data_IF_165121851225
#
_entry.id   IF_165121851225
#
_cell.length_a   1.000
_cell.length_b   1.000
_cell.length_c   1.000
_cell.angle_alpha   90.00
_cell.angle_beta   90.00
_cell.angle_gamma   90.00
#
_symmetry.space_group_name_H-M   'P 1'
#
loop_
_entity.id
_entity.type
_entity.pdbx_description
1 polymer ?
#
# COMPACT_ATOMS: atom_id res chain seq x y z
N UNK A 1 -12.95 -11.23 15.49
CA UNK A 1 -12.72 -11.06 14.14
C UNK A 1 -11.87 -10.38 13.67
N UNK A 2 -10.45 -11.07 13.30
CA UNK A 2 -9.07 -10.24 12.41
C UNK A 2 -9.67 -9.51 11.14
N UNK A 3 -10.81 -9.87 10.15
CA UNK A 3 -10.84 -9.10 9.17
C UNK A 3 -11.44 -7.67 9.42
N UNK A 4 -12.13 -7.16 10.87
CA UNK A 4 -12.37 -5.83 11.07
C UNK A 4 -11.70 -5.11 11.73
N UNK A 5 -10.10 -6.09 12.06
CA UNK A 5 -9.07 -5.42 12.59
C UNK A 5 -7.68 -4.55 10.94
N UNK A 6 -8.28 -6.10 10.49
CA UNK A 6 -6.68 -6.10 9.29
C UNK A 6 -7.51 -5.88 8.09
N UNK A 7 -7.24 -4.78 7.46
CA UNK A 7 -7.18 -5.30 5.95
C UNK A 7 -6.19 -5.19 5.34
N UNK A 8 -6.22 -6.07 4.32
CA UNK A 8 -5.10 -6.51 3.09
C UNK A 8 -4.96 -6.00 1.36
N UNK A 9 -4.01 -5.62 1.37
CA UNK A 9 -4.42 -4.93 -0.59
C UNK A 9 -2.93 -5.92 -1.20
N UNK A 10 -3.34 -6.63 -1.84
CA UNK A 10 -2.71 -7.86 -2.37
C UNK A 10 -1.81 -6.74 -3.45
N UNK A 11 -0.37 -7.38 -4.37
CA UNK A 11 0.50 -7.24 -5.13
C UNK A 11 -0.51 -6.90 -6.60
N UNK A 12 -1.64 -7.77 -6.64
CA UNK A 12 -2.42 -7.44 -7.95
C UNK A 12 -3.99 -7.16 -7.59
N UNK A 13 -3.87 -5.85 -7.43
CA UNK A 13 -5.11 -5.24 -6.72
C UNK A 13 -6.52 -6.00 -8.03
N UNK A 14 -6.66 -6.41 -9.42
CA UNK A 14 -7.12 -6.56 -10.10
C UNK A 14 -8.12 -7.84 -9.44
N UNK A 15 -7.41 -8.65 -9.13
CA UNK A 15 -7.96 -10.40 -8.09
C UNK A 15 -8.09 -9.95 -6.90
N UNK A 16 -8.74 -8.82 -6.31
CA UNK A 16 -9.08 -8.38 -4.86
C UNK A 16 -10.51 -7.82 -5.54
N UNK A 17 -10.88 -7.39 -6.60
CA UNK A 17 -12.02 -6.59 -7.14
C UNK A 17 -12.93 -7.61 -7.24
N UNK A 18 -14.37 -7.55 -6.35
CA UNK A 18 -15.60 -8.32 -6.70
C UNK A 18 -17.10 -8.03 -7.24
N UNK A 19 -16.31 -6.29 -7.62
CA UNK A 19 -17.06 -5.71 -8.35
C UNK A 19 -16.65 -4.93 -9.70
N UNK A 20 -17.52 -4.84 -10.96
CA UNK A 20 -16.68 -4.08 -12.32
C UNK A 20 -17.03 -2.36 -11.83
N UNK A 21 -17.47 -2.03 -10.89
CA UNK A 21 -17.85 -0.72 -10.69
C UNK A 21 -17.06 -0.40 -9.55
N UNK A 22 -16.33 1.33 -9.51
CA UNK A 22 -15.62 1.86 -8.05
C UNK A 22 -16.31 1.84 -7.06
N UNK A 23 -17.88 2.40 -7.03
CA UNK A 23 -18.71 2.46 -5.68
C UNK A 23 -18.88 1.31 -5.13
N UNK A 24 -19.54 0.49 -6.08
CA UNK A 24 -19.48 -1.06 -5.91
C UNK A 24 -18.22 -1.63 -5.22
N UNK A 25 -17.12 -1.71 -5.88
CA UNK A 25 -15.89 -2.42 -5.12
C UNK A 25 -15.94 -1.61 -3.39
N UNK A 26 -16.00 -0.08 -3.57
CA UNK A 26 -15.61 0.36 -2.60
C UNK A 26 -16.64 0.04 -1.20
N UNK A 27 -18.10 -0.02 -1.60
CA UNK A 27 -19.34 -0.50 -0.65
C UNK A 27 -18.76 -2.00 -0.34
N UNK A 28 -18.46 -2.91 -1.31
CA UNK A 28 -18.91 -4.30 -0.78
C UNK A 28 -18.54 -4.40 0.59
N UNK A 29 -17.06 -4.46 1.03
CA UNK A 29 -16.23 -4.74 2.44
C UNK A 29 -17.63 -4.25 3.69
N UNK A 30 -18.18 -2.85 3.70
CA UNK A 30 -19.03 -2.69 4.30
C UNK A 30 -20.55 -3.21 4.44
N UNK A 31 -20.96 -3.61 3.00
CA UNK A 31 -22.18 -4.25 2.86
C UNK A 31 -22.02 -5.78 3.58
N UNK A 32 -20.74 -6.31 3.77
CA UNK A 32 -20.50 -7.41 4.08
C UNK A 32 -20.62 -7.20 5.57
N UNK A 33 -19.70 -6.48 6.21
CA UNK A 33 -20.23 -5.68 7.65
C UNK A 33 -21.16 -5.50 8.32
N UNK A 34 -22.69 -5.14 7.34
CA UNK A 34 -24.08 -4.91 7.59
C UNK A 34 -24.17 -3.59 8.11
N UNK A 35 -23.18 -2.54 8.10
CA UNK A 35 -23.25 -1.64 8.04
C UNK A 35 -24.73 -0.86 7.20
N UNK A 36 -25.31 0.37 8.10
CA UNK A 36 -26.71 1.26 7.63
C UNK A 36 -26.03 1.63 5.85
N UNK A 37 -27.25 2.05 5.19
CA UNK A 37 -26.88 2.21 4.22
C UNK A 37 -26.46 3.81 4.21
N UNK A 38 -26.72 4.46 4.99
CA UNK A 38 -26.02 6.01 5.06
C UNK A 38 -24.75 6.01 5.40
N UNK A 39 -24.41 5.09 6.45
CA UNK A 39 -22.49 4.61 6.91
C UNK A 39 -22.28 4.53 5.62
N UNK A 40 -22.64 3.19 4.42
CA UNK A 40 -22.08 2.57 3.44
C UNK A 40 -21.87 3.87 2.31
N UNK A 41 -22.75 4.85 2.15
CA UNK A 41 -22.67 5.94 1.46
C UNK A 41 -21.76 6.51 1.57
N UNK A 42 -21.57 7.44 2.89
CA UNK A 42 -20.36 8.15 3.69
C UNK A 42 -19.48 7.53 3.97
N UNK A 43 -18.52 6.53 3.99
CA UNK A 43 -17.54 5.69 3.53
C UNK A 43 -16.93 5.74 2.30
N UNK A 44 -18.24 5.18 1.40
CA UNK A 44 -17.48 5.60 0.13
C UNK A 44 -17.16 6.39 -0.30
N UNK A 45 -18.19 7.74 -0.56
CA UNK A 45 -17.72 9.00 -0.78
C UNK A 45 -16.26 9.69 0.30
N UNK A 46 -15.91 9.41 1.25
CA UNK A 46 -14.91 9.83 1.93
C UNK A 46 -13.87 8.69 1.40
N UNK A 47 -13.56 7.15 1.08
CA UNK A 47 -13.27 6.95 0.61
C UNK A 47 -12.41 7.28 -0.55
N UNK A 48 -13.36 7.25 -1.81
CA UNK A 48 -13.06 7.96 -3.33
C UNK A 48 -12.39 9.26 -2.95
N UNK A 49 -12.65 10.48 -2.39
CA UNK A 49 -12.07 11.90 -2.15
C UNK A 49 -10.50 11.68 -1.46
N UNK A 50 -10.37 10.84 -0.44
CA UNK A 50 -9.18 10.31 0.27
C UNK A 50 -8.11 9.38 -0.57
N UNK A 51 -8.81 8.70 -1.68
CA UNK A 51 -7.58 8.21 -2.69
C UNK A 51 -7.80 8.91 -4.30
N UNK A 52 -8.41 10.24 -3.93
CA UNK A 52 -8.50 11.21 -5.63
C UNK A 52 -9.17 10.77 -6.50
N UNK A 53 -10.45 10.08 -6.50
CA UNK A 53 -10.44 8.52 -7.32
C UNK A 53 -12.22 9.23 -8.08
N UNK A 54 -12.43 10.80 -7.84
CA UNK A 54 -13.62 11.50 -8.26
C UNK A 54 -13.51 11.25 -9.84
N UNK A 55 -12.44 11.57 -10.36
CA UNK A 55 -12.39 11.43 -12.03
C UNK A 55 -12.59 10.15 -13.00
N UNK A 56 -12.82 9.12 -12.02
CA UNK A 56 -12.71 7.67 -12.54
C UNK A 56 -14.61 7.74 -12.95
N UNK A 57 -15.05 8.11 -11.61
CA UNK A 57 -16.54 8.20 -11.84
C UNK A 57 -17.30 7.26 -11.98
N UNK A 58 -18.13 6.44 -13.07
CA UNK A 58 -18.67 5.13 -13.82
C UNK A 58 -17.64 4.79 -14.59
N UNK A 59 -16.39 4.69 -14.95
CA UNK A 59 -15.34 3.98 -15.60
C UNK A 59 -15.37 2.91 -14.44
N UNK A 60 -15.60 1.51 -16.02
CA UNK A 60 -15.46 -0.10 -15.19
C UNK A 60 -13.82 0.03 -14.86
N UNK A 61 -13.45 -0.83 -13.39
CA UNK A 61 -12.50 -0.89 -13.18
C UNK A 61 -11.21 -1.75 -14.14
N UNK A 62 -11.69 -2.63 -14.55
CA UNK A 62 -10.86 -3.06 -16.06
C UNK A 62 -10.12 -2.31 -16.50
N UNK A 63 -11.04 -1.36 -16.90
CA UNK A 63 -10.06 0.23 -17.75
C UNK A 63 -8.99 0.84 -17.26
N UNK A 64 -9.05 1.13 -15.87
CA UNK A 64 -8.34 1.81 -14.50
C UNK A 64 -6.73 0.84 -15.55
N UNK A 65 -5.82 2.31 -15.24
CA UNK A 65 -4.10 1.89 -14.99
C UNK A 65 -3.76 1.72 -13.55
N UNK A 66 -3.16 0.84 -13.98
CA UNK A 66 -2.14 -0.42 -12.59
C UNK A 66 -2.02 1.20 -11.62
N UNK A 67 -2.09 2.33 -11.48
CA UNK A 67 -2.41 3.24 -10.26
C UNK A 67 -3.22 3.56 -9.66
N UNK A 68 -4.14 3.72 -10.62
CA UNK A 68 -5.93 3.70 -10.31
C UNK A 68 -6.21 2.54 -9.58
N UNK A 69 -5.93 1.37 -10.35
CA UNK A 69 -6.39 0.32 -10.08
C UNK A 69 -5.98 -0.02 -7.79
N UNK A 70 -4.86 0.35 -8.03
CA UNK A 70 -3.80 0.18 -6.68
C UNK A 70 -4.70 1.25 -5.77
N UNK A 71 -4.98 2.26 -6.16
CA UNK A 71 -5.71 3.16 -5.41
C UNK A 71 -7.15 3.15 -5.26
N UNK A 72 -7.78 2.01 -6.31
CA UNK A 72 -9.15 1.80 -5.61
C UNK A 72 -9.43 0.58 -4.63
N UNK A 73 -8.03 -0.60 -4.94
CA UNK A 73 -8.12 -1.39 -3.71
C UNK A 73 -7.60 -0.95 -2.68
N UNK A 74 -7.27 0.18 -2.45
CA UNK A 74 -6.57 0.81 -0.93
C UNK A 74 -8.22 1.34 -0.27
N UNK A 75 -8.40 1.75 -2.04
CA UNK A 75 -10.04 2.68 -1.24
C UNK A 75 -10.94 1.66 -0.37
N UNK A 76 -11.30 0.70 -0.62
CA UNK A 76 -11.82 -0.41 -0.83
C UNK A 76 -11.53 -0.82 0.89
N UNK A 77 -10.68 -1.28 0.88
CA UNK A 77 -9.89 -1.56 2.70
C UNK A 77 -10.27 -0.14 3.15
N UNK A 78 -9.36 1.03 3.02
CA UNK A 78 -9.99 2.19 3.67
C UNK A 78 -11.33 2.24 4.31
N UNK A 79 -12.51 2.01 3.38
CA UNK A 79 -13.94 2.42 4.01
C UNK A 79 -14.51 1.37 4.65
N UNK A 80 -14.04 0.55 5.55
CA UNK A 80 -14.00 -0.59 6.31
C UNK A 80 -13.44 0.24 7.69
N UNK A 81 -12.35 0.94 7.40
CA UNK A 81 -11.83 1.66 8.55
C UNK A 81 -10.70 0.87 9.53
N UNK A 82 -9.94 -0.15 8.90
CA UNK A 82 -9.36 -1.31 9.55
C UNK A 82 -8.01 -0.57 10.74
N UNK A 83 -8.01 -1.13 11.49
CA UNK A 83 -7.08 -0.77 12.97
C UNK A 83 -5.47 -1.01 11.79
N UNK A 84 -5.24 -1.59 11.54
CA UNK A 84 -3.94 -2.19 10.60
C UNK A 84 -4.14 -2.23 9.13
N UNK A 85 -3.20 -1.64 8.11
CA UNK A 85 -3.55 -2.49 6.80
C UNK A 85 -1.90 -2.98 6.34
N UNK A 86 -2.22 -4.02 5.37
CA UNK A 86 -1.25 -4.86 4.78
C UNK A 86 -0.83 -4.76 3.78
N UNK A 87 0.22 -4.40 3.16
CA UNK A 87 0.65 -4.18 1.61
C UNK A 87 0.96 -5.76 1.35
N UNK A 88 0.80 -6.55 0.36
CA UNK A 88 1.87 -7.03 -0.52
C UNK A 88 2.23 -6.88 -1.50
N UNK A 89 3.59 -6.61 -1.89
CA UNK A 89 4.09 -5.96 -3.10
C UNK A 89 3.55 -4.81 -3.47
N UNK A 90 3.12 -3.92 -2.44
CA UNK A 90 2.24 -2.58 -3.46
C UNK A 90 2.97 -1.88 -4.94
N UNK A 91 3.89 -1.26 -4.72
CA UNK A 91 4.65 -0.99 -5.89
C UNK A 91 5.25 -1.68 -7.11
N UNK A 92 4.85 -3.13 -6.90
CA UNK A 92 5.35 -4.11 -8.30
C UNK A 92 5.11 -3.66 -9.44
N UNK A 93 3.85 -3.60 -9.80
CA UNK A 93 3.33 -2.84 -11.14
C UNK A 93 3.12 -1.70 -11.17
N UNK A 94 3.52 -0.43 -10.43
CA UNK A 94 3.63 0.79 -10.73
C UNK A 94 5.17 1.16 -11.36
N UNK A 95 5.00 2.57 -12.05
CA UNK A 95 6.17 3.58 -12.44
C UNK A 95 6.17 4.40 -11.30
N UNK A 96 7.41 5.05 -12.02
CA UNK A 96 7.61 5.94 -11.08
C UNK A 96 6.42 7.05 -9.90
N UNK A 97 5.64 7.39 -10.98
CA UNK A 97 4.95 8.64 -10.69
C UNK A 97 3.45 7.54 -9.78
N UNK A 98 3.27 6.41 -10.05
CA UNK A 98 2.34 5.46 -9.32
C UNK A 98 2.77 5.56 -7.91
N UNK A 99 4.38 4.90 -8.18
CA UNK A 99 4.98 5.12 -6.70
C UNK A 99 4.91 6.21 -6.04
N UNK A 100 5.07 7.23 -6.26
CA UNK A 100 5.09 8.22 -5.41
C UNK A 100 3.59 8.60 -5.06
N UNK A 101 2.24 8.71 -6.16
CA UNK A 101 1.27 8.50 -5.43
C UNK A 101 0.65 7.80 -3.98
N UNK A 102 1.54 6.70 -4.38
CA UNK A 102 1.07 5.22 -3.39
C UNK A 102 1.58 5.75 -2.14
N UNK A 103 2.92 6.38 -1.66
CA UNK A 103 4.02 6.57 -0.92
C UNK A 103 3.03 8.23 -0.23
N UNK A 104 2.38 9.17 -0.91
CA UNK A 104 1.65 9.93 -0.53
C UNK A 104 0.25 9.33 0.21
N UNK A 105 -0.24 8.65 -0.55
CA UNK A 105 -1.52 8.19 0.60
C UNK A 105 -1.11 7.14 1.75
N UNK A 106 -0.15 6.71 1.36
CA UNK A 106 0.26 5.55 2.74
C UNK A 106 1.23 6.52 3.90
N UNK A 107 1.61 7.62 3.71
CA UNK A 107 2.27 8.63 4.71
C UNK A 107 0.76 9.80 5.08
N UNK A 108 -0.15 9.64 4.59
CA UNK A 108 -1.96 10.25 4.70
C UNK A 108 -2.26 9.16 6.02
N UNK A 109 -2.49 7.99 5.79
CA UNK A 109 -2.55 6.80 6.33
C UNK A 109 -2.21 7.13 7.79
N UNK A 110 -0.35 7.02 7.42
CA UNK A 110 0.22 6.94 8.27
C UNK A 110 -0.06 7.89 9.78
N UNK A 111 0.28 9.73 8.69
CA UNK A 111 -0.44 10.59 9.81
C UNK A 111 -1.73 10.44 10.56
N UNK A 112 -2.44 9.90 9.90
CA UNK A 112 -3.86 9.12 10.53
C UNK A 112 -3.88 8.63 11.70
N UNK A 113 -2.77 8.12 12.36
CA UNK A 113 -3.22 7.15 13.01
C UNK A 113 -3.08 5.32 12.84
N UNK A 114 -3.08 5.05 11.30
CA UNK A 114 -3.37 4.29 10.68
C UNK A 114 -2.24 2.95 11.28
N UNK A 115 -1.90 1.97 11.58
CA UNK A 115 -0.63 1.03 11.21
C UNK A 115 -0.77 0.47 10.16
N UNK A 116 0.66 0.58 9.57
CA UNK A 116 0.66 0.06 8.05
C UNK A 116 2.16 -1.16 7.87
N UNK A 117 1.45 -2.20 7.07
CA UNK A 117 2.42 -3.27 7.29
C UNK A 117 2.95 -3.59 5.92
N UNK A 118 4.25 -3.27 5.88
CA UNK A 118 4.62 -3.31 4.07
C UNK A 118 4.96 -4.71 3.58
N UNK A 119 4.92 -5.77 2.96
CA UNK A 119 5.88 -6.89 2.69
C UNK A 119 6.19 -5.98 0.90
N UNK A 120 7.68 -6.06 0.95
CA UNK A 120 8.10 -5.28 -0.15
C UNK A 120 9.58 -5.56 -0.64
N UNK A 121 10.30 -6.31 -1.65
CA UNK A 121 11.26 -6.31 -2.32
C UNK A 121 12.36 -4.99 -2.74
N UNK A 122 11.40 -3.86 -3.13
CA UNK A 122 11.87 -2.51 -3.50
C UNK A 122 12.12 -1.59 -2.44
N UNK A 123 12.88 -2.01 -1.85
CA UNK A 123 12.70 -1.14 -0.22
C UNK A 123 13.19 0.87 -0.19
N UNK A 124 13.50 1.03 -1.82
CA UNK A 124 13.97 2.23 -2.01
C UNK A 124 13.58 3.47 -1.69
N UNK A 125 11.72 2.88 -1.65
CA UNK A 125 10.40 4.12 -1.71
C UNK A 125 9.95 4.25 -0.23
N UNK A 126 10.93 3.19 0.57
CA UNK A 126 9.85 2.90 2.33
C UNK A 126 10.71 3.58 3.01
N UNK A 127 12.00 4.03 2.82
CA UNK A 127 13.36 4.94 3.41
C UNK A 127 12.26 5.95 4.63
N UNK A 128 11.83 6.69 3.97
CA UNK A 128 11.04 7.95 4.54
C UNK A 128 9.81 7.59 5.63
N UNK A 129 8.91 6.68 4.97
CA UNK A 129 7.70 6.12 5.50
C UNK A 129 8.25 5.14 6.50
N UNK A 130 9.10 4.01 6.19
CA UNK A 130 8.93 2.98 7.67
C UNK A 130 9.77 3.82 9.14
N UNK A 131 9.05 3.44 9.98
CA UNK A 131 9.15 3.88 11.09
C UNK A 131 10.91 2.63 11.54
N UNK A 132 10.61 0.99 11.17
CA UNK A 132 11.45 -0.03 10.98
C UNK A 132 11.07 -0.95 10.31
N UNK A 133 12.35 -1.91 9.84
CA UNK A 133 12.27 -2.86 9.07
C UNK A 133 12.22 -4.48 9.84
N UNK A 134 11.36 -5.43 9.22
CA UNK A 134 11.46 -6.61 9.89
C UNK A 134 12.22 -7.31 8.66
N UNK A 135 13.24 -8.09 9.00
CA UNK A 135 13.86 -8.83 7.92
C UNK A 135 13.59 -10.65 8.21
N UNK A 136 13.00 -11.27 7.79
CA UNK A 136 12.34 -12.30 7.37
C UNK A 136 12.89 -12.98 6.67
N UNK A 137 13.65 -14.69 7.21
CA UNK A 137 13.90 -15.63 6.44
C UNK A 137 13.37 -16.54 6.77
N UNK A 138 13.37 -17.84 6.17
CA UNK A 138 12.58 -18.90 6.75
C UNK A 138 11.32 -19.15 7.54
N UNK A 139 10.78 -18.71 7.13
CA UNK A 139 9.37 -18.23 8.22
C UNK A 139 9.46 -17.07 9.23
N UNK A 140 11.08 -16.91 9.81
CA UNK A 140 11.23 -16.13 11.07
C UNK A 140 11.68 -15.20 11.10
N UNK A 141 11.73 -14.01 11.98
CA UNK A 141 11.92 -12.57 12.08
C UNK A 141 13.47 -13.00 12.92
N UNK A 142 14.46 -13.07 11.49
CA UNK A 142 15.67 -12.93 11.94
C UNK A 142 16.29 -11.58 12.81
N UNK A 143 15.82 -10.19 12.11
CA UNK A 143 16.17 -9.27 12.98
C UNK A 143 15.17 -7.88 12.21
N UNK A 144 15.19 -7.08 13.25
CA UNK A 144 14.64 -6.01 13.36
C UNK A 144 15.76 -4.87 13.35
N UNK A 145 15.36 -3.54 12.34
CA UNK A 145 15.97 -2.25 12.34
C UNK A 145 15.45 -1.56 12.36
N UNK A 146 15.80 -0.27 13.09
CA UNK A 146 15.37 1.07 12.83
C UNK A 146 15.11 1.84 11.47
N UNK A 147 14.66 2.92 11.38
CA UNK A 147 14.60 3.08 10.43
C UNK A 147 16.32 3.70 9.81
N UNK A 148 17.07 4.31 11.11
CA UNK A 148 18.00 5.00 11.28
C UNK A 148 19.34 3.95 10.90
N UNK A 149 19.41 2.94 11.60
CA UNK A 149 20.09 1.24 11.37
C UNK A 149 20.03 1.07 9.70
N UNK A 150 18.79 1.16 9.50
CA UNK A 150 18.27 0.39 8.06
C UNK A 150 18.98 0.99 6.63
N UNK A 151 18.94 2.95 7.00
CA UNK A 151 19.51 3.58 6.02
C UNK A 151 20.83 3.75 6.07
N UNK A 152 21.78 3.59 7.45
CA UNK A 152 23.22 3.36 7.60
C UNK A 152 23.40 2.32 6.86
N UNK A 153 23.15 0.78 6.52
CA UNK A 153 23.65 -0.24 6.68
C UNK A 153 24.12 -0.14 5.06
N UNK A 154 25.75 -0.49 5.04
CA UNK A 154 26.05 -0.83 4.14
C UNK A 154 25.80 -1.87 3.08
N UNK A 155 26.16 -1.87 1.60
CA UNK A 155 25.89 -2.33 0.50
C UNK A 155 26.12 -3.88 0.91
N UNK A 156 27.39 -4.10 1.31
CA UNK A 156 27.56 -5.58 1.55
C UNK A 156 27.04 -5.83 2.50
N UNK A 157 26.13 -5.61 3.60
CA UNK A 157 25.81 -6.06 4.24
C UNK A 157 24.09 -6.21 3.79
N UNK A 158 23.57 -5.89 3.28
CA UNK A 158 22.62 -5.62 2.26
C UNK A 158 22.18 -6.41 1.26
N UNK A 159 23.61 -7.24 0.80
CA UNK A 159 23.82 -8.01 -0.36
C UNK A 159 24.00 -9.25 0.79
N UNK A 160 24.88 -8.97 1.98
CA UNK A 160 24.84 -10.89 2.56
C UNK A 160 23.51 -11.16 3.13
N UNK A 161 22.21 -9.93 3.40
CA UNK A 161 21.10 -10.49 3.16
C UNK A 161 19.90 -10.37 2.19
N UNK A 162 20.31 -10.82 0.62
CA UNK A 162 19.54 -10.72 0.11
C UNK A 162 18.46 -9.96 -0.72
N UNK A 163 19.27 -8.35 0.13
CA UNK A 163 18.43 -7.23 0.05
C UNK A 163 19.06 -6.39 -1.23
N UNK A 164 18.76 -5.91 -2.01
CA UNK A 164 18.88 -4.58 -2.97
C UNK A 164 19.65 -3.56 -2.41
N UNK A 165 20.58 -3.19 -3.17
CA UNK A 165 21.46 -2.29 -2.97
C UNK A 165 20.66 -0.55 -3.41
N UNK A 166 20.47 0.24 -2.25
CA UNK A 166 19.68 1.60 -3.05
C UNK A 166 20.51 1.99 -3.36
N UNK A 167 20.16 1.97 -4.86
CA UNK A 167 21.10 2.71 -5.93
C UNK A 167 20.51 4.05 -6.02
N UNK A 168 21.07 5.40 -5.02
CA UNK A 168 21.08 6.63 -4.91
C UNK A 168 22.74 7.14 -5.26
N UNK A 169 23.24 6.40 -5.76
CA UNK A 169 25.02 6.99 -6.05
C UNK A 169 24.61 8.18 -7.59
N UNK A 170 24.71 9.32 -7.69
CA UNK A 170 24.72 10.24 -9.19
C UNK A 170 26.03 9.01 -9.80
N UNK A 171 25.78 8.62 -10.81
CA UNK A 171 26.97 7.99 -11.65
C UNK A 171 28.05 9.21 -11.72
N UNK A 172 29.30 9.15 -11.40
CA UNK A 172 30.11 9.89 -11.23
C UNK A 172 30.97 9.33 -12.44
N UNK A 173 30.99 9.85 -14.09
CA UNK A 173 31.66 9.55 -14.98
C UNK A 173 33.04 9.52 -14.27
N UNK A 174 33.83 8.45 -14.57
CA UNK A 174 35.65 8.37 -13.83
C UNK A 174 35.53 8.89 -15.70
N UNK A 175 36.40 9.73 -15.66
CA UNK A 175 36.98 10.56 -17.05
C UNK A 175 38.46 9.63 -16.92
#
# INVERSE_FOLDING_TARGET
DIGKIVGSIFQDPQRQFFSSELEGEIAFGCENYGFSKFEIQKRTKDAIHKMRLESIGKISLDLLSSGEKQRAAVASVYAMHPAVFVFVGPASNLDKDGIIQLKNILMQLKKAGYTLLIAEHRLSWTEELADRYLYMKDGQIQHEYSSLEFSTMNDLERISKGLRCIINRPFTKQI
#
